data_IF_817014393403
#
_entry.id   IF_817014393403
#
_cell.length_a   1.000
_cell.length_b   1.000
_cell.length_c   1.000
_cell.angle_alpha   90.00
_cell.angle_beta   90.00
_cell.angle_gamma   90.00
#
_symmetry.space_group_name_H-M   'P 1'
#
loop_
_entity.id
_entity.type
_entity.pdbx_description
1 polymer ?
#
# COMPACT_ATOMS: atom_id res chain seq x y z
N UNK A 1 -10.22 -11.36 -5.89
CA UNK A 1 -9.33 -10.18 -5.94
C UNK A 1 -9.91 -9.23 -4.60
N UNK A 2 -9.40 -9.53 -3.62
CA UNK A 2 -9.99 -8.76 -2.43
C UNK A 2 -9.70 -7.20 -2.54
N UNK A 3 -10.36 -5.97 -3.04
CA UNK A 3 -9.98 -4.53 -3.14
C UNK A 3 -10.54 -4.19 -1.75
N UNK A 4 -8.90 -4.22 -1.12
CA UNK A 4 -8.86 -3.86 0.05
C UNK A 4 -8.86 -2.19 0.32
N UNK A 5 -9.93 -1.38 -0.71
CA UNK A 5 -9.98 0.13 -0.61
C UNK A 5 -11.10 0.75 0.06
N UNK A 6 -11.26 -0.11 1.04
CA UNK A 6 -12.28 0.13 2.06
C UNK A 6 -11.56 -0.14 3.38
N UNK A 7 -9.97 -1.09 3.67
CA UNK A 7 -9.29 -1.48 4.24
C UNK A 7 -9.58 -0.78 6.10
N UNK A 8 -9.72 0.48 5.96
CA UNK A 8 -9.80 1.08 7.10
C UNK A 8 -11.75 0.70 7.90
N UNK A 9 -12.58 0.78 7.14
CA UNK A 9 -13.66 0.76 7.49
C UNK A 9 -13.72 -1.25 7.90
N UNK A 10 -13.69 -2.36 7.05
CA UNK A 10 -13.45 -3.52 7.23
C UNK A 10 -12.67 -3.79 8.91
N UNK A 11 -11.44 -3.34 8.87
CA UNK A 11 -10.80 -3.53 9.72
C UNK A 11 -11.07 -3.05 11.14
N UNK A 12 -11.60 -1.47 11.22
CA UNK A 12 -12.40 -1.19 12.50
C UNK A 12 -13.40 -1.63 12.76
N UNK A 13 -14.37 -2.60 12.00
CA UNK A 13 -15.70 -3.17 12.04
C UNK A 13 -15.15 -4.66 12.25
N UNK A 14 -14.50 -5.64 12.16
CA UNK A 14 -14.59 -6.64 12.03
C UNK A 14 -13.04 -7.45 12.38
N UNK A 15 -11.74 -6.46 12.65
CA UNK A 15 -10.70 -6.95 13.11
C UNK A 15 -9.48 -7.46 12.03
N UNK A 16 -8.74 -7.69 11.98
CA UNK A 16 -7.90 -8.63 12.12
C UNK A 16 -8.34 -10.11 11.79
N UNK A 17 -8.81 -10.66 12.23
CA UNK A 17 -9.63 -12.10 12.36
C UNK A 17 -10.87 -12.19 11.44
N UNK A 18 -11.37 -10.70 11.19
CA UNK A 18 -12.97 -10.92 10.38
C UNK A 18 -12.41 -10.72 9.18
N UNK A 19 -11.38 -9.98 8.60
CA UNK A 19 -10.69 -9.50 7.68
C UNK A 19 -10.51 -11.07 7.00
N UNK A 20 -9.21 -11.28 7.76
CA UNK A 20 -8.69 -13.41 7.31
C UNK A 20 -9.91 -14.03 7.08
N UNK A 21 -11.40 -13.97 7.69
CA UNK A 21 -12.78 -15.15 8.03
C UNK A 21 -13.56 -14.61 6.83
N UNK A 22 -13.45 -13.18 6.20
CA UNK A 22 -13.90 -12.90 4.52
C UNK A 22 -13.18 -13.67 3.81
N UNK A 23 -12.04 -14.28 3.79
CA UNK A 23 -11.16 -14.63 2.58
C UNK A 23 -11.54 -16.73 2.58
N UNK A 24 -11.76 -17.29 3.71
CA UNK A 24 -12.02 -19.06 4.51
C UNK A 24 -12.17 -19.43 3.23
N UNK A 25 -13.70 -18.65 2.94
CA UNK A 25 -14.38 -19.62 1.65
C UNK A 25 -13.64 -19.53 0.37
N UNK A 26 -13.18 -19.05 0.24
CA UNK A 26 -12.08 -19.09 -1.34
C UNK A 26 -10.70 -19.96 -1.10
N UNK A 27 -10.41 -20.99 -2.16
CA UNK A 27 -8.99 -21.20 -2.35
C UNK A 27 -8.08 -20.10 -2.44
N UNK A 28 -8.16 -19.32 -3.37
CA UNK A 28 -7.52 -17.87 -3.77
C UNK A 28 -7.25 -16.76 -2.98
N UNK A 29 -6.14 -16.55 -2.38
CA UNK A 29 -5.87 -15.73 -0.79
C UNK A 29 -4.74 -14.80 -1.38
N UNK A 30 -4.56 -14.32 -2.92
CA UNK A 30 -3.84 -13.51 -3.48
C UNK A 30 -4.57 -12.17 -3.11
N UNK A 31 -3.43 -11.19 -2.72
CA UNK A 31 -3.80 -9.68 -2.39
C UNK A 31 -2.39 -9.07 -3.38
N UNK A 32 -3.26 -7.94 -3.04
CA UNK A 32 -1.96 -6.80 -3.52
C UNK A 32 -2.68 -4.96 -2.84
N UNK A 33 -1.08 -4.69 -2.13
CA UNK A 33 -1.42 -3.21 -1.38
C UNK A 33 -0.93 -2.66 -2.47
N UNK A 34 -2.01 -1.47 -2.25
CA UNK A 34 -1.70 -0.07 -3.46
C UNK A 34 -1.98 0.75 -2.86
N UNK A 35 -0.89 1.88 -3.50
CA UNK A 35 -0.63 2.95 -3.03
C UNK A 35 -0.77 4.04 -4.37
N UNK A 36 -1.89 5.24 -4.62
CA UNK A 36 -2.03 5.89 -5.29
C UNK A 36 -1.73 7.51 -5.18
N UNK A 37 -0.60 8.01 -5.17
CA UNK A 37 -0.61 9.58 -5.23
C UNK A 37 -0.82 10.25 -6.77
N UNK A 38 -1.58 11.37 -6.57
CA UNK A 38 -1.93 11.85 -7.92
C UNK A 38 -1.54 13.50 -7.08
N UNK A 39 -0.48 14.12 -8.49
CA UNK A 39 -0.86 15.46 -8.57
C UNK A 39 -1.54 16.36 -9.77
N UNK A 40 -1.97 17.39 -9.42
CA UNK A 40 -2.59 18.43 -10.51
C UNK A 40 -1.27 19.78 -10.22
N UNK A 41 -1.05 20.52 -11.19
CA UNK A 41 -0.16 21.16 -11.16
C UNK A 41 -0.98 22.95 -11.21
N UNK A 42 -2.11 22.68 -11.21
CA UNK A 42 -2.87 23.78 -11.18
C UNK A 42 -4.54 23.25 -11.74
N UNK A 43 -5.54 24.39 -11.29
CA UNK A 43 -7.38 24.11 -11.30
C UNK A 43 -7.35 23.35 -12.64
N UNK A 44 -7.21 23.32 -13.74
CA UNK A 44 -7.28 22.96 -14.92
C UNK A 44 -6.39 22.19 -15.75
N UNK A 45 -5.26 21.07 -15.05
CA UNK A 45 -4.80 20.55 -15.27
C UNK A 45 -5.32 19.32 -14.95
N UNK A 46 -4.90 18.17 -15.47
CA UNK A 46 -5.25 16.65 -16.15
C UNK A 46 -4.10 16.16 -14.46
N UNK A 47 -3.97 15.21 -13.37
CA UNK A 47 -3.87 14.67 -12.46
C UNK A 47 -2.46 13.78 -13.37
N UNK A 48 -1.63 13.84 -12.80
CA UNK A 48 -0.70 13.14 -12.91
C UNK A 48 -0.69 12.01 -11.69
N UNK A 49 -1.12 10.46 -12.28
CA UNK A 49 -1.27 9.71 -11.40
C UNK A 49 -0.08 8.67 -11.14
N UNK A 50 0.79 8.29 -9.78
CA UNK A 50 1.74 7.57 -9.89
C UNK A 50 1.25 6.01 -8.75
N UNK A 51 0.97 5.35 -9.08
CA UNK A 51 0.84 3.92 -8.83
C UNK A 51 1.92 3.18 -8.19
N UNK A 52 2.01 2.92 -6.83
CA UNK A 52 2.95 1.50 -6.64
C UNK A 52 1.95 0.52 -5.87
N UNK A 53 2.26 -0.79 -6.22
CA UNK A 53 1.72 -1.72 -6.26
C UNK A 53 2.49 -3.24 -5.93
N UNK A 54 2.20 -3.57 -4.27
CA UNK A 54 3.26 -4.74 -4.23
C UNK A 54 1.94 -6.29 -4.09
N UNK A 55 2.07 -7.02 -4.70
CA UNK A 55 1.58 -8.30 -4.64
C UNK A 55 1.83 -9.01 -3.88
N UNK A 56 0.96 -9.80 -3.63
CA UNK A 56 1.13 -10.93 -2.13
C UNK A 56 0.30 -11.58 -1.48
N UNK A 57 -0.38 -12.16 -0.47
CA UNK A 57 -1.67 -13.13 0.01
C UNK A 57 -1.66 -12.46 1.42
N UNK A 58 -3.37 -12.51 1.56
CA UNK A 58 -4.10 -12.76 3.20
C UNK A 58 -3.51 -13.92 3.80
N UNK A 59 -3.24 -13.60 5.14
CA UNK A 59 -2.45 -14.35 6.05
C UNK A 59 -3.11 -14.75 7.20
N UNK A 60 -3.17 -15.38 8.26
CA UNK A 60 -3.42 -15.41 9.32
C UNK A 60 -2.65 -14.25 10.35
N UNK A 61 -3.38 -13.58 11.02
CA UNK A 61 -2.31 -12.39 11.70
C UNK A 61 -1.29 -12.56 12.69
N UNK A 62 -0.08 -12.12 12.18
CA UNK A 62 1.29 -11.99 12.78
C UNK A 62 1.67 -10.84 13.07
N UNK A 63 2.70 -10.76 13.61
CA UNK A 63 3.46 -9.82 14.60
C UNK A 63 2.38 -8.29 15.16
N UNK A 64 2.93 -7.05 15.30
CA UNK A 64 2.65 -6.27 16.19
C UNK A 64 1.41 -5.65 15.29
N UNK A 65 0.42 -5.37 15.78
CA UNK A 65 -0.88 -5.12 15.64
C UNK A 65 -1.20 -3.67 15.67
N UNK A 66 0.21 -2.58 15.69
CA UNK A 66 0.20 -1.25 15.54
C UNK A 66 -0.17 -0.18 14.48
N UNK A 67 -0.27 -1.23 13.35
CA UNK A 67 -0.15 -0.53 12.17
C UNK A 67 -1.08 -1.10 10.94
N UNK A 68 -2.59 -0.89 10.98
CA UNK A 68 -3.63 -1.31 9.86
C UNK A 68 -3.50 -2.35 9.96
N UNK A 69 -3.69 -3.11 8.31
CA UNK A 69 -4.07 -4.22 8.01
C UNK A 69 -2.58 -5.33 7.65
N UNK A 70 -1.11 -4.86 8.68
CA UNK A 70 0.12 -4.99 8.12
C UNK A 70 0.29 -6.42 8.70
N UNK A 71 -0.19 -6.79 9.72
CA UNK A 71 -0.23 -8.67 10.36
C UNK A 71 -1.11 -9.23 9.56
N UNK A 72 -1.78 -8.83 8.57
CA UNK A 72 -2.61 -10.02 7.82
C UNK A 72 -1.86 -10.03 5.97
N UNK A 73 -1.10 -9.01 5.80
CA UNK A 73 -0.50 -9.46 4.23
C UNK A 73 0.96 -9.60 4.51
N UNK A 74 1.08 -10.93 3.86
CA UNK A 74 2.10 -11.02 3.45
C UNK A 74 2.33 -10.81 2.40
N UNK A 75 3.55 -10.18 1.82
CA UNK A 75 4.34 -9.82 -0.04
C UNK A 75 4.98 -11.04 -0.40
N UNK A 76 4.67 -11.19 -1.32
CA UNK A 76 5.62 -12.09 -2.31
C UNK A 76 6.98 -12.10 -2.25
N UNK A 77 7.50 -13.54 -2.31
CA UNK A 77 9.28 -13.51 -1.79
C UNK A 77 9.57 -13.45 -0.24
N UNK A 78 8.82 -13.33 0.63
CA UNK A 78 8.55 -13.12 1.77
C UNK A 78 8.13 -14.09 2.44
N UNK A 79 8.68 -14.96 3.99
CA UNK A 79 7.41 -15.49 4.78
C UNK A 79 6.74 -14.56 5.95
N UNK A 80 7.73 -13.62 6.17
CA UNK A 80 7.16 -12.50 6.98
C UNK A 80 5.31 -11.68 6.50
N UNK A 81 5.06 -10.97 7.53
CA UNK A 81 3.81 -10.12 7.24
C UNK A 81 4.73 -8.82 7.46
N UNK A 82 4.12 -8.08 6.55
CA UNK A 82 4.63 -6.22 6.70
C UNK A 82 4.68 -6.07 8.13
N UNK A 83 3.69 -6.47 9.26
CA UNK A 83 3.76 -6.39 10.76
C UNK A 83 4.95 -6.71 11.19
N UNK A 84 5.48 -7.94 10.82
CA UNK A 84 6.77 -9.00 10.94
C UNK A 84 7.94 -8.12 10.55
N UNK A 85 7.57 -7.40 9.59
CA UNK A 85 9.00 -6.86 8.91
C UNK A 85 9.82 -5.87 9.69
N UNK A 86 11.51 -5.64 9.65
CA UNK A 86 11.56 -4.51 10.26
C UNK A 86 11.11 -3.35 9.20
N UNK A 87 11.36 -2.59 9.71
CA UNK A 87 10.69 -0.81 8.71
C UNK A 87 11.26 -0.42 7.65
N UNK A 88 12.85 -0.40 7.69
CA UNK A 88 14.05 -0.36 6.57
C UNK A 88 13.92 -1.20 5.37
N UNK A 89 13.63 -2.57 5.78
CA UNK A 89 13.18 -3.23 5.13
C UNK A 89 11.92 -3.69 4.33
N UNK A 90 11.06 -3.24 5.01
CA UNK A 90 9.66 -2.82 4.69
C UNK A 90 9.40 -1.79 3.84
N UNK A 91 10.08 -0.79 3.26
CA UNK A 91 10.57 0.64 3.38
C UNK A 91 10.99 -0.08 1.77
N UNK A 92 12.04 -0.47 1.61
CA UNK A 92 12.40 -1.24 0.00
C UNK A 92 11.24 -1.72 -0.91
N UNK A 93 10.31 -2.69 -0.89
CA UNK A 93 9.44 -3.05 -1.28
C UNK A 93 8.01 -2.76 -1.18
N UNK A 94 7.24 -1.84 -0.22
CA UNK A 94 6.16 -1.39 -0.07
C UNK A 94 5.73 -0.43 -1.00
N UNK A 95 4.67 -0.55 -1.33
CA UNK A 95 3.36 0.07 -2.69
C UNK A 95 3.45 1.67 -2.27
N UNK A 96 3.88 2.38 -1.01
CA UNK A 96 3.86 3.19 -1.21
C UNK A 96 5.32 4.03 -1.60
N UNK A 97 6.19 3.44 -1.02
CA UNK A 97 7.83 3.48 -1.50
C UNK A 97 7.91 3.42 -3.21
N UNK A 98 7.08 2.26 -3.71
CA UNK A 98 7.12 2.39 -5.31
C UNK A 98 6.39 3.50 -5.75
N UNK A 99 5.55 3.90 -5.56
CA UNK A 99 4.76 5.28 -5.75
C UNK A 99 5.41 5.84 -5.68
N UNK A 100 6.14 6.92 -4.69
CA UNK A 100 6.98 7.92 -4.09
C UNK A 100 8.03 7.56 -5.21
N UNK A 101 8.44 6.89 -5.29
CA UNK A 101 10.02 6.57 -6.05
C UNK A 101 9.45 7.20 -8.00
N UNK A 102 8.36 6.91 -8.51
CA UNK A 102 7.38 7.15 -9.63
C UNK A 102 7.70 8.92 -9.24
N UNK A 103 7.03 9.04 -8.22
CA UNK A 103 6.97 10.76 -8.16
C UNK A 103 8.51 11.24 -8.11
N UNK A 104 9.02 10.62 -7.42
CA UNK A 104 10.67 11.10 -7.39
C UNK A 104 11.36 11.90 -8.93
N UNK A 105 10.99 10.22 -9.76
CA UNK A 105 12.19 10.31 -10.71
C UNK A 105 11.02 11.42 -11.40
N UNK A 106 9.52 11.79 -11.68
CA UNK A 106 8.86 12.45 -12.66
C UNK A 106 9.50 14.13 -12.05
N UNK A 107 9.77 14.26 -10.52
CA UNK A 107 10.36 15.60 -10.54
C UNK A 107 11.93 15.81 -10.92
N UNK A 108 12.53 14.38 -11.04
CA UNK A 108 13.82 14.53 -11.59
C UNK A 108 14.09 14.98 -12.95
N UNK A 109 13.47 14.69 -13.27
CA UNK A 109 13.16 14.78 -15.09
C UNK A 109 12.75 15.81 -15.62
N UNK A 110 11.37 16.43 -15.05
CA UNK A 110 10.24 17.29 -15.30
C UNK A 110 10.95 19.23 -15.19
N UNK A 111 12.36 19.01 -14.90
CA UNK A 111 13.23 19.96 -14.16
C UNK A 111 11.70 21.25 -13.64
N UNK A 112 11.12 21.00 -12.67
CA UNK A 112 10.27 21.63 -12.00
C UNK A 112 10.94 22.62 -10.85
N UNK A 113 10.61 24.34 -11.56
CA UNK A 113 11.50 25.11 -10.38
C UNK A 113 10.10 25.67 -9.31
N UNK A 114 10.70 25.06 -8.33
CA UNK A 114 9.46 25.47 -7.16
C UNK A 114 9.35 26.71 -7.07
N UNK A 115 8.30 27.86 -7.59
CA UNK A 115 7.95 29.06 -6.75
C UNK A 115 8.24 28.87 -5.28
N UNK A 116 8.85 29.45 -4.21
CA UNK A 116 8.47 29.38 -3.45
C UNK A 116 7.94 30.77 -3.30
N UNK A 117 5.89 30.95 -2.97
CA UNK A 117 5.22 31.78 -2.95
C UNK A 117 5.85 33.05 -2.02
N UNK A 118 5.22 34.06 -1.96
CA UNK A 118 5.84 35.40 -1.32
C UNK A 118 6.19 35.00 0.56
#
# INVERSE_FOLDING_TARGET
>A
MLILRMSKWFLQKIGHKGLNNLLMAYEDKSAYALCVFSLALGPNADPITFLGKTPGKIVQPRGPNDFGWDPVFQPDGYDQTYAEMPKEEKNKISHRYRALAQVKSHFAESEYTFQMGP
#
